data_IF_390537365167
#
_entry.id   IF_390537365167
#
_cell.length_a   1.000
_cell.length_b   1.000
_cell.length_c   1.000
_cell.angle_alpha   90.00
_cell.angle_beta   90.00
_cell.angle_gamma   90.00
#
_symmetry.space_group_name_H-M   'P 1'
#
loop_
_entity.id
_entity.type
_entity.pdbx_description
1 polymer ?
#
# COMPACT_ATOMS: atom_id res chain seq x y z
N UNK A 1 -52.91 -36.64 -60.22
CA UNK A 1 -51.32 -36.94 -59.76
C UNK A 1 -51.02 -35.01 -59.90
N UNK A 2 -49.72 -35.24 -59.22
CA UNK A 2 -49.05 -34.22 -59.64
C UNK A 2 -49.24 -32.39 -59.36
N UNK A 3 -49.56 -32.15 -58.45
CA UNK A 3 -49.52 -30.68 -57.95
C UNK A 3 -47.82 -29.85 -58.57
N UNK A 4 -47.84 -28.71 -59.02
CA UNK A 4 -45.86 -28.40 -59.19
C UNK A 4 -45.82 -27.41 -57.49
N UNK A 5 -45.07 -27.86 -56.66
CA UNK A 5 -44.83 -26.89 -56.05
C UNK A 5 -43.15 -25.77 -56.92
N UNK A 6 -43.56 -24.41 -56.87
CA UNK A 6 -42.56 -23.19 -56.65
C UNK A 6 -41.42 -23.36 -55.94
N UNK A 7 -40.71 -23.42 -56.26
CA UNK A 7 -39.31 -23.14 -55.43
C UNK A 7 -38.91 -21.80 -55.01
N UNK A 8 -38.86 -20.75 -53.87
CA UNK A 8 -38.78 -19.73 -53.98
C UNK A 8 -36.96 -19.47 -52.98
N UNK A 9 -36.06 -19.50 -53.80
CA UNK A 9 -35.07 -19.39 -53.30
C UNK A 9 -34.67 -17.93 -52.11
N UNK A 10 -34.59 -18.07 -51.01
CA UNK A 10 -34.07 -17.32 -49.87
C UNK A 10 -32.74 -17.60 -49.87
N UNK A 11 -31.86 -16.31 -50.56
CA UNK A 11 -30.72 -15.49 -49.86
C UNK A 11 -30.78 -14.94 -48.66
N UNK A 12 -30.39 -15.53 -47.47
CA UNK A 12 -30.30 -15.23 -45.94
C UNK A 12 -28.51 -14.34 -45.93
N UNK A 13 -28.75 -13.16 -46.42
CA UNK A 13 -27.33 -12.49 -45.96
C UNK A 13 -27.93 -12.52 -44.79
N UNK A 14 -26.45 -13.14 -43.51
CA UNK A 14 -25.81 -12.54 -42.62
C UNK A 14 -24.83 -11.83 -42.24
N UNK A 15 -25.27 -10.95 -42.18
CA UNK A 15 -24.77 -9.48 -41.32
C UNK A 15 -24.60 -9.50 -40.37
N UNK A 16 -23.19 -10.55 -39.89
CA UNK A 16 -22.58 -10.48 -38.37
C UNK A 16 -21.99 -9.19 -38.18
N UNK A 17 -22.97 -8.85 -37.08
CA UNK A 17 -22.11 -7.25 -36.54
C UNK A 17 -21.46 -7.63 -35.99
N UNK A 18 -20.61 -7.57 -36.37
CA UNK A 18 -18.93 -7.41 -35.46
C UNK A 18 -18.96 -6.11 -34.22
N UNK A 19 -19.64 -6.64 -32.90
CA UNK A 19 -19.50 -5.80 -31.94
C UNK A 19 -18.10 -5.82 -31.96
N UNK A 20 -17.13 -4.09 -32.02
CA UNK A 20 -16.47 -3.43 -31.62
C UNK A 20 -15.69 -4.00 -30.38
N UNK A 21 -14.99 -5.03 -29.96
CA UNK A 21 -14.41 -4.94 -28.48
C UNK A 21 -13.90 -4.17 -27.91
N UNK A 22 -14.35 -3.33 -26.70
CA UNK A 22 -14.15 -2.79 -25.74
C UNK A 22 -12.04 -2.48 -25.85
N UNK A 23 -11.55 -1.52 -26.28
CA UNK A 23 -9.94 -1.66 -25.84
C UNK A 23 -10.03 -1.65 -24.45
N UNK A 24 -8.74 -2.29 -24.04
CA UNK A 24 -8.41 -2.10 -22.50
C UNK A 24 -7.08 -2.75 -22.44
N UNK A 25 -6.50 -2.46 -21.47
CA UNK A 25 -5.15 -2.48 -20.77
C UNK A 25 -4.83 -4.06 -20.60
N UNK A 26 -3.89 -4.75 -21.38
CA UNK A 26 -3.71 -6.47 -21.11
C UNK A 26 -2.56 -6.79 -20.35
N UNK A 27 -2.46 -6.91 -19.03
CA UNK A 27 -1.16 -7.46 -18.47
C UNK A 27 -0.52 -8.76 -18.24
N UNK A 28 0.63 -8.54 -18.39
CA UNK A 28 1.80 -9.98 -18.33
C UNK A 28 1.57 -10.04 -16.65
N UNK A 29 1.99 -11.24 -16.44
CA UNK A 29 2.46 -11.41 -15.36
C UNK A 29 4.00 -10.78 -14.88
N UNK A 30 5.05 -10.62 -15.68
CA UNK A 30 5.27 -10.05 -15.60
C UNK A 30 5.59 -7.92 -15.58
N UNK A 31 4.46 -7.78 -15.87
CA UNK A 31 4.38 -6.65 -15.65
C UNK A 31 4.07 -5.50 -16.54
N UNK A 32 4.56 -6.10 -17.77
CA UNK A 32 4.12 -5.16 -19.19
C UNK A 32 2.57 -5.40 -19.44
N UNK A 33 2.34 -4.18 -19.78
CA UNK A 33 0.36 -3.68 -20.25
C UNK A 33 0.83 -3.63 -21.59
N UNK A 34 -0.15 -4.16 -22.27
CA UNK A 34 -0.47 -4.24 -24.36
C UNK A 34 -2.17 -3.78 -24.11
N UNK A 35 -1.96 -2.00 -24.53
CA UNK A 35 -3.20 -1.61 -24.84
C UNK A 35 -3.98 -2.52 -26.01
N UNK A 36 -5.44 -3.58 -26.31
CA UNK A 36 -5.27 -4.03 -27.28
C UNK A 36 -6.68 -4.84 -26.79
N UNK A 37 -7.83 -4.48 -27.84
CA UNK A 37 -8.88 -5.20 -28.32
C UNK A 37 -8.92 -6.64 -28.06
N UNK A 38 -9.90 -6.99 -27.28
CA UNK A 38 -10.18 -8.75 -27.18
C UNK A 38 -10.42 -9.24 -29.15
N UNK A 39 -9.70 -10.86 -29.39
CA UNK A 39 -10.21 -11.07 -30.50
C UNK A 39 -10.70 -12.24 -29.94
N UNK A 40 -10.37 -12.87 -29.47
CA UNK A 40 -10.37 -14.51 -29.24
C UNK A 40 -9.49 -15.46 -28.13
N UNK A 41 -9.86 -16.50 -27.93
CA UNK A 41 -8.65 -17.80 -27.40
C UNK A 41 -8.60 -18.94 -28.43
N UNK A 42 -7.33 -18.58 -29.06
CA UNK A 42 -6.68 -20.12 -29.90
C UNK A 42 -5.87 -20.79 -29.45
N UNK A 43 -5.80 -22.10 -29.08
CA UNK A 43 -4.46 -22.93 -28.50
C UNK A 43 -4.21 -22.61 -26.96
N UNK A 44 -4.94 -22.26 -26.48
CA UNK A 44 -4.68 -21.75 -24.99
C UNK A 44 -4.12 -19.73 -24.65
N UNK A 45 -3.58 -19.58 -25.81
CA UNK A 45 -3.26 -18.12 -26.24
C UNK A 45 -4.78 -17.06 -26.41
N UNK A 46 -4.82 -15.75 -25.72
CA UNK A 46 -5.43 -14.74 -25.88
C UNK A 46 -4.51 -14.00 -27.55
N UNK A 47 -5.90 -13.91 -28.02
CA UNK A 47 -5.44 -12.94 -29.43
C UNK A 47 -5.98 -11.30 -29.00
N UNK A 48 -5.15 -11.11 -29.06
CA UNK A 48 -5.25 -8.91 -28.93
C UNK A 48 -4.93 -8.86 -30.05
N UNK A 49 -5.80 -7.58 -30.28
CA UNK A 49 -5.55 -6.55 -31.35
C UNK A 49 -5.38 -5.24 -30.82
N UNK A 50 -4.21 -5.08 -31.28
CA UNK A 50 -3.38 -3.37 -30.89
C UNK A 50 -3.97 -2.37 -31.66
N UNK A 51 -3.81 -1.41 -31.08
CA UNK A 51 -4.70 -0.21 -31.88
C UNK A 51 -4.09 -0.04 -33.65
N UNK A 52 -2.93 -0.35 -34.19
CA UNK A 52 -2.55 -0.78 -35.20
C UNK A 52 -2.80 -1.60 -36.19
N UNK A 53 -3.44 -2.12 -35.59
CA UNK A 53 -4.64 -3.61 -36.38
C UNK A 53 -3.94 -4.80 -35.99
N UNK A 54 -2.31 -4.54 -35.89
CA UNK A 54 -2.02 -6.09 -35.84
C UNK A 54 -2.39 -7.32 -34.81
N UNK A 55 -2.28 -8.20 -34.64
CA UNK A 55 -2.81 -9.41 -33.73
C UNK A 55 -1.67 -9.71 -33.06
N UNK A 56 -1.59 -10.14 -32.27
CA UNK A 56 -0.94 -10.13 -30.73
C UNK A 56 -1.59 -11.63 -30.12
N UNK A 57 -0.36 -12.83 -30.16
CA UNK A 57 -0.95 -13.89 -29.48
C UNK A 57 -0.41 -13.88 -28.56
N UNK A 58 -0.83 -14.00 -26.81
CA UNK A 58 -0.24 -14.35 -25.40
C UNK A 58 -0.49 -15.72 -25.01
N UNK A 59 -0.10 -16.33 -24.45
CA UNK A 59 -0.20 -17.37 -23.59
C UNK A 59 -1.51 -17.02 -22.14
N UNK A 60 -2.47 -17.63 -22.30
CA UNK A 60 -3.62 -17.30 -21.33
C UNK A 60 -2.48 -16.76 -19.32
N UNK A 61 -1.61 -18.38 -19.65
CA UNK A 61 -1.04 -18.16 -17.97
C UNK A 61 0.08 -17.29 -18.24
N UNK A 62 0.33 -16.68 -18.71
CA UNK A 62 1.38 -15.20 -18.83
C UNK A 62 0.41 -14.36 -18.88
N UNK A 63 -0.98 -13.95 -18.36
CA UNK A 63 -1.73 -13.23 -17.99
C UNK A 63 -1.93 -12.63 -16.33
N UNK A 64 -1.71 -11.55 -16.11
CA UNK A 64 -2.32 -11.73 -14.47
C UNK A 64 -3.72 -12.27 -14.54
N UNK A 65 -3.71 -13.00 -13.17
CA UNK A 65 -5.21 -13.59 -13.16
C UNK A 65 -6.63 -12.76 -13.65
N UNK A 66 -6.81 -11.81 -13.33
CA UNK A 66 -7.49 -10.91 -13.51
C UNK A 66 -7.84 -10.72 -15.01
N UNK A 67 -7.05 -10.22 -15.97
CA UNK A 67 -6.77 -10.73 -17.58
C UNK A 67 -7.16 -11.86 -18.28
N UNK A 68 -6.81 -12.46 -17.37
CA UNK A 68 -7.16 -13.97 -17.19
C UNK A 68 -8.44 -14.48 -17.45
N UNK A 69 -8.89 -14.30 -16.23
CA UNK A 69 -10.59 -14.24 -16.25
C UNK A 69 -11.08 -13.37 -16.73
N UNK A 70 -11.01 -11.55 -17.76
CA UNK A 70 -11.24 -11.35 -19.20
C UNK A 70 -11.80 -11.88 -19.78
N UNK A 71 -10.10 -12.75 -20.60
CA UNK A 71 -9.77 -13.20 -21.46
C UNK A 71 -10.88 -14.41 -21.77
N UNK A 72 -11.09 -15.32 -20.75
CA UNK A 72 -12.17 -16.68 -20.58
C UNK A 72 -13.49 -15.91 -20.17
N UNK A 73 -14.06 -15.01 -20.05
CA UNK A 73 -15.15 -14.45 -19.67
C UNK A 73 -15.25 -14.18 -21.30
N UNK A 74 -14.62 -13.33 -21.89
CA UNK A 74 -15.24 -13.07 -23.27
C UNK A 74 -15.11 -14.14 -24.52
N UNK A 75 -14.42 -14.76 -24.06
CA UNK A 75 -14.07 -15.85 -24.84
C UNK A 75 -15.80 -16.83 -24.78
N UNK A 76 -16.08 -16.17 -23.85
CA UNK A 76 -17.26 -17.93 -23.18
C UNK A 76 -17.14 -19.22 -23.26
N UNK A 77 -15.28 -19.33 -22.45
CA UNK A 77 -14.65 -20.48 -21.78
C UNK A 77 -14.68 -20.47 -20.27
N UNK A 78 -15.16 -21.74 -20.05
CA UNK A 78 -15.65 -22.09 -18.98
C UNK A 78 -14.18 -21.57 -18.04
N UNK A 79 -14.65 -21.38 -16.74
CA UNK A 79 -13.58 -20.95 -16.16
C UNK A 79 -12.53 -21.87 -15.22
N UNK A 80 -11.35 -21.43 -15.97
CA UNK A 80 -9.63 -22.02 -15.57
C UNK A 80 -10.31 -23.14 -14.95
N UNK A 81 -10.18 -24.30 -15.40
CA UNK A 81 -9.72 -25.62 -14.80
C UNK A 81 -8.38 -25.63 -14.05
N UNK A 82 -8.43 -25.75 -12.88
CA UNK A 82 -7.77 -26.11 -12.03
C UNK A 82 -6.75 -26.70 -11.74
N UNK A 83 -5.28 -26.58 -12.51
CA UNK A 83 -3.96 -27.24 -12.25
C UNK A 83 -4.26 -28.36 -10.98
N UNK A 84 -5.00 -29.82 -10.60
CA UNK A 84 -4.47 -30.70 -9.28
C UNK A 84 -3.70 -30.00 -8.83
N UNK A 85 -4.16 -29.25 -7.58
CA UNK A 85 -3.53 -28.31 -6.43
C UNK A 85 -4.23 -27.46 -6.43
N UNK A 86 -5.26 -26.72 -7.13
CA UNK A 86 -6.04 -25.72 -6.92
C UNK A 86 -7.20 -26.01 -6.88
N UNK A 87 -7.62 -26.16 -5.40
CA UNK A 87 -9.30 -26.43 -5.12
C UNK A 87 -9.96 -24.78 -5.31
N UNK A 88 -11.09 -24.47 -5.20
CA UNK A 88 -12.08 -23.22 -5.11
C UNK A 88 -12.10 -23.50 -3.53
N UNK A 89 -11.18 -22.95 -2.80
CA UNK A 89 -10.84 -21.72 -1.93
C UNK A 89 -10.66 -20.46 -3.30
N UNK A 90 -12.08 -19.30 -3.08
CA UNK A 90 -11.95 -18.26 -3.36
C UNK A 90 -11.28 -17.85 -1.79
N UNK A 91 -10.16 -16.44 -2.09
CA UNK A 91 -9.58 -16.21 -1.19
C UNK A 91 -10.79 -15.26 -0.16
N UNK A 92 -10.57 -16.96 1.18
CA UNK A 92 -11.92 -16.62 2.15
C UNK A 92 -11.72 -15.20 2.58
N UNK A 93 -12.51 -14.37 3.14
CA UNK A 93 -12.47 -13.62 3.89
C UNK A 93 -12.79 -13.55 5.14
N UNK A 94 -11.60 -13.15 5.99
CA UNK A 94 -11.65 -13.96 7.40
C UNK A 94 -13.26 -12.72 8.09
N UNK A 95 -13.98 -13.89 9.12
CA UNK A 95 -15.02 -12.66 9.57
C UNK A 95 -13.89 -11.34 10.73
N UNK A 96 -15.02 -10.60 10.42
CA UNK A 96 -14.29 -8.94 10.97
C UNK A 96 -14.04 -9.15 12.64
N UNK A 97 -12.81 -8.87 13.24
CA UNK A 97 -12.78 -9.24 14.70
C UNK A 97 -12.39 -7.86 15.27
N UNK A 98 -12.56 -7.60 16.50
CA UNK A 98 -12.79 -6.60 17.09
C UNK A 98 -11.46 -5.97 17.07
N UNK A 99 -11.16 -4.60 16.79
CA UNK A 99 -10.04 -4.10 16.46
C UNK A 99 -9.15 -4.96 15.20
N UNK A 100 -9.49 -5.12 14.79
CA UNK A 100 -9.01 -5.46 13.46
C UNK A 100 -9.98 -5.72 12.12
N UNK A 101 -9.35 -5.31 11.28
CA UNK A 101 -9.41 -5.62 9.51
C UNK A 101 -9.90 -6.72 9.57
N UNK A 102 -10.68 -7.25 8.43
CA UNK A 102 -10.86 -8.39 7.62
C UNK A 102 -9.51 -8.87 6.77
N UNK A 103 -9.39 -10.09 6.71
CA UNK A 103 -7.94 -10.44 5.61
C UNK A 103 -8.53 -11.38 4.60
N UNK A 104 -7.82 -12.09 3.74
CA UNK A 104 -7.43 -12.68 3.31
C UNK A 104 -6.94 -14.32 4.00
N UNK A 105 -7.88 -15.16 4.22
CA UNK A 105 -7.95 -16.04 5.26
C UNK A 105 -6.98 -17.10 4.28
N UNK A 106 -6.03 -17.57 3.33
CA UNK A 106 -5.17 -18.14 2.37
C UNK A 106 -5.19 -17.12 0.84
N UNK A 107 -3.96 -18.06 0.69
CA UNK A 107 -3.26 -17.96 -0.81
C UNK A 107 -1.91 -16.71 -0.39
N UNK A 108 -1.61 -16.24 -1.50
CA UNK A 108 -0.58 -15.13 -1.38
C UNK A 108 -0.34 -14.45 -0.29
N UNK A 109 -1.62 -13.85 -0.18
CA UNK A 109 -1.51 -12.52 0.27
C UNK A 109 -2.44 -12.85 1.77
N UNK A 110 -2.56 -14.07 2.14
CA UNK A 110 -2.79 -14.57 3.77
C UNK A 110 -2.52 -13.40 4.61
N UNK A 111 -3.28 -12.84 5.87
CA UNK A 111 -3.56 -11.71 5.98
C UNK A 111 -3.08 -10.41 5.98
N UNK A 112 -3.36 -9.80 4.97
CA UNK A 112 -3.55 -8.68 4.30
C UNK A 112 -4.52 -8.70 4.03
N UNK A 113 -5.20 -7.49 3.99
CA UNK A 113 -6.48 -6.78 3.86
C UNK A 113 -6.60 -6.75 2.72
N UNK A 114 -5.45 -5.26 2.52
CA UNK A 114 -5.49 -4.81 0.82
C UNK A 114 -4.29 -4.93 0.61
N UNK A 115 -4.01 -5.77 -0.54
CA UNK A 115 -2.40 -5.35 -1.60
C UNK A 115 -2.78 -4.38 -2.65
N UNK A 116 -1.74 -3.49 -2.35
CA UNK A 116 -1.23 -2.77 -4.15
C UNK A 116 -0.17 -2.94 -4.28
N UNK A 117 -0.25 -3.20 -5.58
CA UNK A 117 1.32 -3.71 -6.46
C UNK A 117 1.48 -2.52 -7.60
N UNK A 118 2.74 -1.45 -7.13
CA UNK A 118 2.83 -1.11 -7.96
C UNK A 118 4.09 -1.21 -8.73
N UNK A 119 4.52 -0.72 -9.90
CA UNK A 119 5.77 -0.94 -10.83
C UNK A 119 7.09 -1.21 -9.52
N UNK A 120 7.29 -0.32 -9.29
CA UNK A 120 8.43 0.09 -7.98
C UNK A 120 8.06 -0.24 -6.38
N UNK A 121 6.89 -0.77 -6.13
CA UNK A 121 6.77 -0.95 -4.69
C UNK A 121 5.46 -2.18 -4.74
N UNK A 122 5.39 -2.72 -3.33
CA UNK A 122 4.02 -3.51 -3.17
C UNK A 122 3.68 -2.68 -1.50
N UNK A 123 2.32 -2.14 -1.31
CA UNK A 123 1.91 -1.93 -0.03
C UNK A 123 0.75 -2.92 0.03
N UNK A 124 1.11 -3.43 1.59
CA UNK A 124 0.13 -4.36 2.18
C UNK A 124 -0.64 -4.07 3.28
N UNK A 125 -1.35 -3.93 3.56
CA UNK A 125 -2.64 -3.27 4.29
C UNK A 125 -2.63 -4.21 5.70
N UNK A 126 -2.08 -4.77 6.48
CA UNK A 126 -2.38 -5.69 7.29
C UNK A 126 -3.80 -5.76 8.11
N UNK A 127 -4.05 -6.66 8.94
CA UNK A 127 -5.53 -6.63 10.48
C UNK A 127 -5.34 -5.62 11.09
N UNK A 128 -4.12 -5.13 11.25
CA UNK A 128 -3.97 -4.24 12.96
C UNK A 128 -3.94 -2.75 11.67
N UNK A 129 -4.37 -2.50 10.52
CA UNK A 129 -4.47 -1.26 10.22
C UNK A 129 -3.02 -0.47 9.52
N UNK A 130 -1.80 -1.79 10.04
CA UNK A 130 -0.69 -1.10 9.81
C UNK A 130 -0.08 -1.36 8.70
N UNK A 131 0.17 -0.21 7.43
CA UNK A 131 0.79 -0.65 6.07
C UNK A 131 1.89 -0.71 5.55
N UNK A 132 2.91 -2.04 5.17
CA UNK A 132 4.15 -2.63 4.50
C UNK A 132 4.17 -2.14 3.10
N UNK A 133 5.26 -1.28 3.32
CA UNK A 133 5.67 -0.76 1.95
C UNK A 133 6.74 -1.36 1.75
N UNK A 134 7.02 -2.30 0.68
CA UNK A 134 8.12 -3.12 0.33
C UNK A 134 8.63 -2.46 -0.95
N UNK A 135 9.61 -1.76 -1.30
CA UNK A 135 10.02 -1.17 -2.29
C UNK A 135 10.64 -2.57 -3.16
N UNK A 136 10.25 -2.04 -4.67
CA UNK A 136 10.85 -3.78 -5.36
C UNK A 136 12.10 -2.87 -6.66
N UNK A 137 12.99 -3.80 -7.30
CA UNK A 137 13.76 -3.68 -8.45
C UNK A 137 13.34 -4.59 -9.45
N UNK A 138 12.90 -4.24 -10.47
CA UNK A 138 13.14 -5.04 -11.63
C UNK A 138 11.83 -6.53 -11.42
N UNK A 139 10.79 -5.68 -10.54
CA UNK A 139 9.39 -6.50 -10.09
C UNK A 139 10.45 -7.31 -8.65
N UNK A 140 11.54 -7.16 -8.59
CA UNK A 140 12.10 -8.16 -7.00
C UNK A 140 11.91 -6.79 -5.63
N UNK A 141 11.97 -7.56 -4.55
CA UNK A 141 11.33 -7.12 -3.31
C UNK A 141 13.35 -6.58 -3.08
N UNK A 142 13.20 -5.37 -2.84
CA UNK A 142 14.90 -4.97 -2.04
C UNK A 142 14.73 -4.32 -1.05
N UNK A 143 15.71 -4.89 0.12
CA UNK A 143 15.58 -4.76 0.98
C UNK A 143 14.31 -4.99 2.28
N UNK A 144 13.97 -4.78 3.39
CA UNK A 144 12.72 -4.94 3.87
C UNK A 144 11.67 -3.86 3.60
N UNK A 145 10.51 -4.62 3.93
CA UNK A 145 9.27 -3.34 4.29
C UNK A 145 9.35 -2.13 5.08
N UNK A 146 8.88 -1.21 5.02
CA UNK A 146 8.66 -0.25 5.92
C UNK A 146 7.14 0.11 6.40
N UNK A 147 7.04 0.17 8.04
CA UNK A 147 5.51 0.22 8.23
C UNK A 147 5.54 1.37 8.78
N UNK A 148 3.95 2.17 8.46
CA UNK A 148 3.22 3.18 8.59
C UNK A 148 2.27 2.79 9.03
N UNK A 149 2.00 3.35 10.22
CA UNK A 149 0.96 3.29 11.37
C UNK A 149 0.32 4.31 12.30
N UNK A 150 -0.94 4.08 12.23
CA UNK A 150 -1.38 5.21 13.50
C UNK A 150 -1.73 4.24 14.95
N UNK A 151 -0.70 5.39 15.92
CA UNK A 151 -1.12 4.54 17.48
C UNK A 151 -1.70 5.88 18.19
N UNK A 152 -2.32 5.43 19.14
CA UNK A 152 -3.02 5.73 20.47
C UNK A 152 -1.84 5.69 21.39
N UNK A 153 -1.42 6.60 22.43
CA UNK A 153 -0.49 6.83 23.34
C UNK A 153 -1.14 7.38 24.45
N UNK A 154 -0.77 7.11 25.91
CA UNK A 154 -1.19 7.94 27.31
C UNK A 154 0.15 8.12 27.90
N UNK A 155 0.69 9.33 27.65
CA UNK A 155 1.62 9.30 29.13
C UNK A 155 1.07 9.42 30.23
N UNK A 156 1.46 8.16 31.18
CA UNK A 156 1.26 7.95 32.67
C UNK A 156 2.21 9.36 33.27
N UNK A 157 0.86 10.65 33.84
CA UNK A 157 1.48 11.75 34.60
C UNK A 157 2.17 11.33 35.92
N UNK A 158 1.98 10.10 36.29
CA UNK A 158 2.94 9.44 38.05
C UNK A 158 3.94 9.14 38.18
N UNK A 159 4.16 8.19 36.59
CA UNK A 159 5.56 7.96 36.24
C UNK A 159 6.83 8.95 36.39
N UNK A 160 7.89 8.13 37.15
CA UNK A 160 9.01 8.52 37.44
C UNK A 160 10.06 9.17 36.07
N UNK A 161 9.61 8.54 35.05
CA UNK A 161 10.31 8.60 34.31
C UNK A 161 8.86 8.54 32.06
N UNK A 162 7.98 9.23 32.65
CA UNK A 162 6.68 9.46 31.49
C UNK A 162 6.61 8.32 31.03
N UNK A 163 6.52 7.20 31.61
CA UNK A 163 5.94 6.00 30.90
C UNK A 163 4.53 5.78 29.52
N UNK A 164 4.75 5.44 28.96
CA UNK A 164 4.11 5.68 27.55
C UNK A 164 3.15 4.18 27.53
N UNK A 165 2.17 4.03 27.70
CA UNK A 165 0.76 3.22 27.52
C UNK A 165 0.27 3.29 25.79
N UNK A 166 0.56 2.04 25.55
CA UNK A 166 -0.29 1.82 24.12
C UNK A 166 -1.12 1.58 24.46
N UNK A 167 -2.40 2.50 23.55
CA UNK A 167 -4.00 2.05 23.42
C UNK A 167 -4.50 1.40 22.23
N UNK A 168 -4.60 -0.37 22.48
CA UNK A 168 -5.42 -0.70 21.43
C UNK A 168 -6.53 0.04 20.53
N UNK A 169 -6.42 -0.77 18.94
CA UNK A 169 -7.49 -0.28 18.48
C UNK A 169 -8.51 -1.39 18.80
N UNK A 170 -10.10 -0.73 18.71
CA UNK A 170 -10.97 -0.81 19.17
C UNK A 170 -11.97 -1.66 18.15
N UNK A 171 -12.10 -0.47 17.00
CA UNK A 171 -13.14 -1.12 15.91
C UNK A 171 -12.33 -0.35 14.44
N UNK A 172 -12.15 -1.02 13.93
CA UNK A 172 -12.17 -0.44 12.06
C UNK A 172 -13.71 -0.36 11.64
N UNK A 173 -14.50 0.93 11.29
CA UNK A 173 -15.56 0.78 10.73
C UNK A 173 -15.51 1.61 9.22
N UNK A 174 -16.41 1.10 8.37
CA UNK A 174 -16.31 1.76 7.09
C UNK A 174 -15.42 0.95 6.39
N UNK A 175 -14.17 0.00 6.62
CA UNK A 175 -13.50 -0.50 5.79
C UNK A 175 -13.58 -1.42 4.58
N UNK A 176 -13.04 -0.92 3.28
CA UNK A 176 -13.22 -2.29 2.21
C UNK A 176 -13.33 -3.12 2.48
N UNK A 177 -14.19 -4.17 1.67
CA UNK A 177 -13.77 -4.85 1.52
C UNK A 177 -12.32 -6.01 1.24
N UNK A 178 -11.49 -6.64 1.52
CA UNK A 178 -10.30 -6.95 1.72
C UNK A 178 -10.32 -6.49 -0.24
N UNK A 179 -9.48 -6.57 -0.62
CA UNK A 179 -8.99 -5.95 -2.09
C UNK A 179 -7.10 -6.13 -2.74
N UNK A 180 -7.55 -6.15 -3.95
CA UNK A 180 -5.81 -6.51 -4.31
C UNK A 180 -6.16 -5.40 -5.71
N UNK A 181 -5.02 -4.59 -5.66
CA UNK A 181 -4.84 -3.34 -6.61
C UNK A 181 -3.50 -3.29 -7.27
N UNK A 182 -3.50 -2.97 -8.49
CA UNK A 182 -2.71 -2.79 -9.57
C UNK A 182 -2.07 -1.91 -10.04
N UNK A 183 -2.81 -0.67 -10.46
CA UNK A 183 -1.62 0.41 -11.37
C UNK A 183 -2.57 1.50 -10.88
N UNK A 184 -3.92 1.63 -10.82
CA UNK A 184 -5.02 2.56 -10.57
C UNK A 184 -4.57 3.27 -8.99
N UNK A 185 -4.80 4.73 -9.37
CA UNK A 185 -4.83 5.40 -8.13
C UNK A 185 -6.06 5.09 -6.98
N UNK A 186 -5.62 4.64 -5.77
CA UNK A 186 -7.01 4.17 -5.23
C UNK A 186 -6.55 4.90 -3.43
N UNK A 187 -7.58 5.13 -3.28
CA UNK A 187 -8.04 5.73 -1.79
C UNK A 187 -8.63 4.58 -1.17
N UNK A 188 -7.78 4.39 -0.20
CA UNK A 188 -8.69 4.11 0.76
C UNK A 188 -9.05 4.39 2.22
N UNK A 189 -10.47 4.61 2.81
CA UNK A 189 -10.56 5.26 3.93
C UNK A 189 -10.96 4.28 4.86
N UNK A 190 -10.45 4.42 6.35
CA UNK A 190 -10.66 3.53 6.52
C UNK A 190 -11.07 4.41 8.36
N UNK A 191 -12.11 4.24 8.84
CA UNK A 191 -12.79 4.54 10.05
C UNK A 191 -12.40 3.59 11.42
N UNK A 192 -11.73 4.08 12.73
CA UNK A 192 -11.06 3.36 13.58
C UNK A 192 -11.75 4.09 14.75
N UNK A 193 -11.40 3.66 15.80
CA UNK A 193 -11.53 3.81 17.22
C UNK A 193 -10.42 2.64 18.37
N UNK A 194 -9.62 3.89 19.09
CA UNK A 194 -9.05 3.26 20.22
C UNK A 194 -9.87 2.91 21.71
N UNK A 195 -9.58 2.69 22.48
CA UNK A 195 -9.88 2.06 23.88
C UNK A 195 -10.39 3.26 24.94
N UNK A 196 -9.57 4.10 24.49
CA UNK A 196 -10.29 5.18 25.63
C UNK A 196 -11.38 5.89 24.67
N UNK A 197 -12.23 5.61 23.51
CA UNK A 197 -12.90 6.14 23.16
C UNK A 197 -12.38 7.03 21.71
N UNK A 198 -11.55 7.09 21.66
CA UNK A 198 -10.70 8.09 20.21
C UNK A 198 -11.24 7.30 19.12
N UNK A 199 -12.15 8.40 18.23
CA UNK A 199 -12.27 8.11 16.70
C UNK A 199 -11.28 8.47 15.72
N UNK A 200 -11.23 8.05 14.85
CA UNK A 200 -10.27 8.81 13.67
C UNK A 200 -10.09 8.02 11.90
N UNK A 201 -10.84 8.89 11.05
CA UNK A 201 -10.56 8.48 9.62
C UNK A 201 -8.60 8.53 9.42
N UNK A 202 -8.58 7.59 8.63
CA UNK A 202 -7.26 7.14 7.84
C UNK A 202 -8.01 7.31 6.36
N UNK A 203 -7.22 8.24 5.76
CA UNK A 203 -6.99 7.88 3.71
C UNK A 203 -5.81 7.23 3.76
N UNK A 204 -6.21 6.52 2.66
CA UNK A 204 -4.32 6.05 2.24
C UNK A 204 -4.75 6.33 0.57
N UNK A 205 -4.15 7.03 0.34
CA UNK A 205 -3.56 7.31 -1.44
C UNK A 205 -2.85 6.78 -1.57
N UNK A 206 -3.30 5.56 -2.51
CA UNK A 206 -2.06 4.56 -3.49
C UNK A 206 -2.08 5.15 -4.83
N UNK A 207 -1.15 5.25 -5.56
CA UNK A 207 -0.60 5.91 -6.78
C UNK A 207 1.22 5.00 -6.83
N UNK A 208 1.02 4.80 -8.14
CA UNK A 208 2.38 4.11 -8.68
C UNK A 208 3.77 4.56 -8.28
N UNK A 209 3.65 5.78 -7.97
CA UNK A 209 4.83 6.14 -7.16
C UNK A 209 4.95 6.73 -6.02
N UNK A 210 3.76 7.09 -5.15
CA UNK A 210 3.67 7.61 -4.52
C UNK A 210 2.56 6.79 -2.86
N UNK A 211 2.77 7.11 -1.80
CA UNK A 211 1.91 6.53 -0.75
C UNK A 211 1.26 7.96 -0.10
N UNK A 212 0.37 8.08 0.35
CA UNK A 212 -0.02 9.21 0.93
C UNK A 212 -0.71 9.22 2.08
N UNK A 213 -0.44 9.35 3.82
CA UNK A 213 -1.19 9.09 4.61
C UNK A 213 -1.80 10.19 5.50
N UNK A 214 -3.42 10.50 5.15
CA UNK A 214 -4.29 11.41 5.87
C UNK A 214 -4.94 11.28 6.88
N UNK A 215 -4.37 11.43 8.07
CA UNK A 215 -5.26 11.24 9.32
C UNK A 215 -6.16 12.56 9.62
N UNK A 216 -7.17 12.18 9.92
CA UNK A 216 -8.31 13.13 10.65
C UNK A 216 -8.65 12.60 11.64
N UNK A 217 -8.91 13.16 13.14
CA UNK A 217 -9.25 12.96 14.03
C UNK A 217 -10.06 13.61 14.54
N UNK A 218 -11.82 12.60 15.12
CA UNK A 218 -12.62 12.73 15.71
C UNK A 218 -12.34 12.64 17.10
N UNK A 219 -11.70 14.07 18.19
CA UNK A 219 -11.48 14.10 19.54
C UNK A 219 -13.07 14.43 20.13
N UNK A 220 -14.29 14.00 19.77
CA UNK A 220 -15.10 14.35 20.58
C UNK A 220 -15.45 13.85 21.56
N UNK A 221 -14.45 12.77 22.34
CA UNK A 221 -14.51 11.81 23.07
C UNK A 221 -13.92 11.23 24.42
N UNK A 222 -12.78 12.51 23.71
CA UNK A 222 -11.14 12.27 24.51
C UNK A 222 -11.08 13.86 25.19
N UNK A 223 -11.15 13.85 26.63
CA UNK A 223 -10.62 15.08 27.66
C UNK A 223 -9.27 14.86 27.92
N UNK A 224 -8.54 13.78 27.87
CA UNK A 224 -7.27 13.02 27.92
C UNK A 224 -6.14 14.29 27.99
N UNK A 225 -6.13 15.47 28.38
CA UNK A 225 -4.45 15.90 27.89
C UNK A 225 -3.12 15.21 27.73
N UNK A 226 -2.86 13.75 28.33
CA UNK A 226 -1.55 13.29 28.68
C UNK A 226 -1.73 12.55 27.57
N UNK A 227 -3.05 12.33 26.37
CA UNK A 227 -3.27 11.36 25.40
C UNK A 227 -2.55 11.41 23.97
N UNK A 228 -2.16 10.90 23.07
CA UNK A 228 -1.85 11.57 21.79
C UNK A 228 -2.17 10.58 20.51
N UNK A 229 -2.46 11.00 19.36
CA UNK A 229 -2.49 10.18 17.84
C UNK A 229 -1.38 10.52 17.99
N UNK A 230 -0.86 9.19 16.93
CA UNK A 230 0.71 9.55 16.50
C UNK A 230 0.49 8.88 14.91
N UNK A 231 0.82 9.53 13.96
CA UNK A 231 1.14 8.74 12.60
C UNK A 231 2.62 8.50 12.73
N UNK A 232 2.66 7.08 11.97
CA UNK A 232 4.47 6.55 12.18
C UNK A 232 4.69 6.30 11.33
N UNK A 233 5.77 6.54 10.37
CA UNK A 233 6.90 5.96 9.60
C UNK A 233 7.99 5.04 10.02
N UNK A 234 8.14 3.60 10.57
CA UNK A 234 9.58 2.89 10.63
C UNK A 234 9.99 2.43 9.64
N UNK A 235 11.37 2.75 9.39
CA UNK A 235 12.50 2.57 8.32
C UNK A 235 12.67 0.99 8.75
N UNK A 236 12.92 -0.02 7.72
CA UNK A 236 13.05 -1.20 7.90
C UNK A 236 14.20 -1.70 8.76
N UNK A 237 15.13 -1.05 9.18
CA UNK A 237 15.96 -1.76 9.91
C UNK A 237 16.06 -1.07 11.28
N UNK A 238 15.29 -1.80 12.35
CA UNK A 238 15.10 -1.80 13.74
C UNK A 238 16.40 -2.54 13.99
N UNK A 239 17.60 -2.47 14.22
CA UNK A 239 18.84 -3.06 14.71
C UNK A 239 18.42 -2.81 16.08
N UNK A 240 19.11 -3.75 16.48
CA UNK A 240 18.91 -3.60 17.99
C UNK A 240 20.86 -3.19 18.67
N UNK A 241 20.59 -1.96 18.52
CA UNK A 241 21.71 -1.25 18.64
C UNK A 241 21.99 -1.59 20.15
N UNK A 242 21.54 -1.96 20.80
CA UNK A 242 22.22 -1.65 22.20
C UNK A 242 22.81 -3.04 23.00
N UNK A 243 22.59 -4.29 21.59
CA UNK A 243 23.65 -5.20 22.14
C UNK A 243 24.82 -5.14 21.04
N UNK A 244 24.70 -4.10 20.27
CA UNK A 244 25.95 -4.01 19.11
C UNK A 244 27.08 -3.21 19.44
N UNK A 245 28.25 -3.26 18.96
CA UNK A 245 29.44 -2.66 18.47
C UNK A 245 29.63 -1.53 17.68
N UNK A 246 30.12 -0.41 17.95
CA UNK A 246 29.83 0.59 16.82
C UNK A 246 30.38 0.25 15.18
N UNK A 247 30.89 -0.62 15.18
CA UNK A 247 31.61 -1.00 14.17
C UNK A 247 30.37 -2.43 13.49
N UNK A 248 29.76 -2.46 14.72
CA UNK A 248 28.40 -3.79 14.07
C UNK A 248 27.40 -2.76 13.18
N UNK A 249 27.46 -1.91 13.71
CA UNK A 249 26.04 -0.70 13.34
C UNK A 249 26.57 0.01 12.11
N UNK A 250 27.39 0.57 12.14
CA UNK A 250 28.25 1.07 10.87
C UNK A 250 28.04 -0.22 9.75
N UNK A 251 28.23 -1.25 10.09
CA UNK A 251 28.54 -2.48 8.98
C UNK A 251 27.06 -2.95 8.67
N UNK A 252 26.15 -2.91 9.34
CA UNK A 252 24.93 -3.17 9.61
C UNK A 252 23.84 -1.75 8.71
N UNK A 253 24.17 -0.39 8.77
CA UNK A 253 24.03 0.91 8.22
C UNK A 253 24.52 1.20 7.16
N UNK A 254 25.59 0.52 6.57
CA UNK A 254 26.15 0.80 5.13
C UNK A 254 25.34 0.97 4.41
N UNK A 255 25.35 2.19 3.54
CA UNK A 255 24.84 2.30 2.21
C UNK A 255 23.55 3.39 2.84
N UNK A 256 23.42 3.56 4.12
CA UNK A 256 21.85 4.44 4.45
C UNK A 256 22.63 5.64 4.69
N UNK A 257 22.00 6.85 3.93
CA UNK A 257 22.10 8.03 4.21
C UNK A 257 20.46 8.83 4.28
N UNK A 258 20.70 9.99 4.99
CA UNK A 258 19.36 10.59 4.98
C UNK A 258 20.08 12.05 5.19
N UNK A 259 19.05 12.73 4.35
CA UNK A 259 18.69 14.08 4.43
C UNK A 259 17.20 14.95 5.54
N UNK A 260 17.83 15.71 5.93
CA UNK A 260 16.41 16.12 6.37
C UNK A 260 16.45 18.03 5.96
N UNK A 261 15.05 18.52 5.78
CA UNK A 261 15.10 19.63 5.71
C UNK A 261 13.74 19.90 6.72
N UNK A 262 13.30 21.48 6.88
CA UNK A 262 12.59 22.27 7.36
C UNK A 262 12.97 23.58 8.13
N UNK A 263 11.83 24.07 9.09
CA UNK A 263 12.09 25.38 10.02
C UNK A 263 13.51 25.00 10.84
N UNK A 264 14.31 26.24 10.08
CA UNK A 264 15.68 25.92 10.76
C UNK A 264 16.47 25.01 10.64
N UNK A 265 16.37 23.31 9.48
CA UNK A 265 17.14 22.64 9.18
C UNK A 265 17.16 22.81 7.80
N UNK A 266 18.82 22.39 7.64
CA UNK A 266 19.44 22.41 6.59
C UNK A 266 20.45 21.04 6.79
N UNK A 267 20.02 19.94 6.38
CA UNK A 267 21.07 19.06 7.19
C UNK A 267 20.86 17.80 5.73
N UNK A 268 22.25 18.08 4.78
CA UNK A 268 21.65 17.14 3.65
C UNK A 268 22.46 16.18 3.81
N UNK A 269 23.19 15.74 4.98
CA UNK A 269 23.63 14.46 4.47
C UNK A 269 24.18 13.42 6.25
N UNK A 270 23.35 12.71 6.73
CA UNK A 270 23.49 11.97 8.26
C UNK A 270 23.44 11.11 7.52
N UNK A 271 24.25 10.03 8.51
CA UNK A 271 24.44 9.01 8.52
C UNK A 271 23.84 8.24 9.67
N UNK A 272 23.35 7.04 8.99
CA UNK A 272 22.21 6.13 10.07
C UNK A 272 23.34 5.63 11.36
N UNK A 273 24.52 5.10 10.90
CA UNK A 273 25.04 4.78 12.65
C UNK A 273 25.50 6.09 13.81
N UNK A 274 25.08 7.01 13.42
CA UNK A 274 24.94 8.09 13.80
C UNK A 274 23.65 8.13 14.85
N UNK A 275 23.42 8.27 16.13
CA UNK A 275 22.64 8.44 17.27
C UNK A 275 21.89 9.96 16.91
N UNK A 276 20.64 10.17 15.93
CA UNK A 276 20.01 11.63 16.45
C UNK A 276 18.98 11.21 17.07
N UNK A 277 18.55 12.07 17.78
CA UNK A 277 18.01 12.15 19.29
C UNK A 277 16.93 13.24 18.58
N UNK A 278 15.56 12.73 18.20
CA UNK A 278 14.28 13.52 17.97
C UNK A 278 14.85 14.98 17.24
N UNK A 279 14.97 15.57 16.38
CA UNK A 279 15.34 16.08 15.77
C UNK A 279 13.90 16.56 15.35
N UNK A 280 13.50 17.97 15.69
CA UNK A 280 12.12 18.53 15.44
C UNK A 280 12.12 19.79 14.33
N UNK A 281 10.95 19.80 14.12
CA UNK A 281 11.16 20.93 12.80
C UNK A 281 11.09 20.63 11.53
N UNK A 282 11.38 19.15 11.34
CA UNK A 282 11.04 18.15 10.15
C UNK A 282 10.19 18.49 9.07
N UNK A 283 10.11 18.78 7.77
CA UNK A 283 9.08 19.10 6.85
C UNK A 283 9.53 18.01 5.70
N UNK A 284 9.84 17.66 6.09
CA UNK A 284 11.05 16.80 4.45
C UNK A 284 12.22 15.74 5.01
N UNK A 285 12.01 14.41 4.69
CA UNK A 285 13.26 13.63 5.05
C UNK A 285 13.34 12.93 3.88
N UNK A 286 14.65 13.01 3.09
CA UNK A 286 15.03 11.77 2.10
C UNK A 286 15.52 10.35 2.31
N UNK A 287 15.41 9.29 2.99
CA UNK A 287 16.41 8.95 2.54
C UNK A 287 16.79 7.32 1.59
N UNK A 288 17.89 7.21 1.47
CA UNK A 288 18.67 6.78 0.51
C UNK A 288 19.23 5.61 1.40
N UNK A 289 18.73 4.14 0.78
CA UNK A 289 19.44 2.61 1.27
C UNK A 289 20.18 2.15 0.66
N UNK A 290 20.69 1.18 0.55
CA UNK A 290 20.84 -0.03 -0.36
C UNK A 290 20.04 -0.45 -1.54
N UNK A 291 19.07 0.32 -1.85
CA UNK A 291 18.44 0.08 -2.61
C UNK A 291 18.23 0.72 -4.54
N UNK A 292 19.90 0.62 -4.57
CA UNK A 292 20.43 1.28 -5.72
C UNK A 292 19.75 2.77 -5.86
N UNK A 293 19.62 3.42 -6.74
CA UNK A 293 19.32 4.76 -7.00
C UNK A 293 18.18 5.22 -6.38
N UNK A 294 17.23 4.74 -5.99
CA UNK A 294 16.61 5.08 -5.32
C UNK A 294 16.31 5.68 -3.85
N UNK A 295 15.62 6.87 -3.44
CA UNK A 295 15.14 7.53 -2.74
C UNK A 295 13.78 7.55 -1.55
N UNK A 296 13.79 7.23 -0.88
CA UNK A 296 12.70 7.54 0.03
C UNK A 296 12.35 8.67 0.31
N UNK A 297 11.62 9.78 -0.01
CA UNK A 297 10.98 10.98 0.39
C UNK A 297 9.78 10.85 1.09
N UNK A 298 9.61 11.55 2.37
CA UNK A 298 8.54 12.01 3.22
C UNK A 298 8.52 13.37 3.11
N UNK A 299 7.22 13.75 2.74
CA UNK A 299 6.83 14.98 3.06
C UNK A 299 5.80 15.33 4.02
N UNK A 300 6.05 15.64 4.89
CA UNK A 300 5.12 16.11 5.90
C UNK A 300 4.86 17.48 5.46
N UNK A 301 2.94 18.05 5.58
CA UNK A 301 2.36 19.34 6.06
C UNK A 301 2.49 19.70 7.33
N UNK A 302 2.97 21.13 8.00
CA UNK A 302 2.70 21.19 9.07
C UNK A 302 1.45 21.39 8.88
N UNK A 303 1.01 21.04 10.54
CA UNK A 303 -0.39 21.06 10.98
C UNK A 303 -0.03 22.64 11.90
N UNK A 304 -1.69 23.20 12.27
CA UNK A 304 -1.90 24.18 12.83
C UNK A 304 -2.64 24.11 14.26
N UNK A 305 -1.65 24.61 15.21
CA UNK A 305 -2.04 24.64 16.97
C UNK A 305 -1.58 25.78 17.57
N UNK A 306 -2.93 26.13 18.03
CA UNK A 306 -2.95 27.69 18.93
C UNK A 306 -2.19 28.56 18.63
N UNK A 307 -2.47 28.81 16.94
CA UNK A 307 -1.60 30.01 16.14
C UNK A 307 0.33 29.23 15.72
N UNK A 308 0.56 28.19 16.54
CA UNK A 308 2.43 27.61 15.85
C UNK A 308 1.82 26.45 15.11
N UNK A 309 2.66 26.69 14.37
CA UNK A 309 3.29 25.57 13.17
C UNK A 309 3.53 24.53 14.02
N UNK A 310 2.96 23.25 13.87
CA UNK A 310 3.46 21.67 14.23
C UNK A 310 4.43 21.01 13.46
N UNK A 311 5.18 20.85 13.27
CA UNK A 311 6.42 19.95 12.29
C UNK A 311 6.25 18.74 12.70
N UNK A 312 7.07 17.74 11.85
CA UNK A 312 7.11 16.78 12.21
C UNK A 312 9.12 16.05 12.82
N UNK A 313 9.14 15.33 14.19
CA UNK A 313 10.26 14.33 14.30
C UNK A 313 10.37 13.45 13.63
N UNK A 314 11.95 13.80 13.85
CA UNK A 314 12.40 12.09 12.91
C UNK A 314 13.58 12.19 14.47
N UNK A 315 13.88 10.52 14.24
CA UNK A 315 15.00 9.75 15.15
C UNK A 315 15.28 8.74 14.16
N UNK A 316 16.71 8.68 14.70
CA UNK A 316 17.07 7.30 14.04
C UNK A 316 17.76 6.23 14.93
N UNK A 317 18.56 6.27 15.97
CA UNK A 317 18.83 6.06 17.69
C UNK A 317 19.22 6.93 18.44
N UNK A 318 18.66 7.04 19.93
CA UNK A 318 18.79 7.70 20.75
C UNK A 318 19.84 7.05 22.17
N UNK A 319 21.08 7.55 22.02
CA UNK A 319 22.02 7.50 22.92
C UNK A 319 21.94 6.01 23.14
N UNK A 320 22.31 5.28 21.89
CA UNK A 320 22.88 3.44 21.86
C UNK A 320 21.60 2.54 22.50
N UNK A 321 20.27 3.55 23.10
CA UNK A 321 19.06 3.22 23.71
C UNK A 321 17.89 3.62 23.43
N UNK A 322 17.12 3.15 22.50
CA UNK A 322 15.45 2.70 22.42
C UNK A 322 15.32 2.02 20.98
N UNK A 323 14.63 1.14 21.45
CA UNK A 323 14.08 0.32 20.69
C UNK A 323 12.80 0.88 19.52
N UNK A 324 13.03 0.84 18.04
CA UNK A 324 12.40 0.90 17.57
C UNK A 324 12.75 1.57 16.16
N UNK A 325 14.12 1.80 15.74
CA UNK A 325 14.84 1.79 14.56
C UNK A 325 14.68 3.31 14.32
N UNK A 326 15.33 3.53 13.08
CA UNK A 326 14.73 4.98 12.00
C UNK A 326 13.33 5.48 12.04
N UNK A 327 12.90 6.24 13.01
CA UNK A 327 10.95 6.41 12.58
C UNK A 327 10.65 8.07 12.64
N UNK A 328 10.14 7.96 11.78
CA UNK A 328 9.29 9.99 11.42
C UNK A 328 7.87 9.86 12.33
N UNK A 329 7.82 10.60 12.89
CA UNK A 329 6.73 10.92 13.85
C UNK A 329 6.16 12.13 13.85
N UNK A 330 4.83 12.45 13.21
CA UNK A 330 4.20 13.25 13.75
C UNK A 330 3.16 12.98 14.97
N UNK A 331 3.03 13.56 15.78
CA UNK A 331 2.16 14.08 16.94
C UNK A 331 0.66 14.55 17.10
N UNK A 332 -0.50 14.11 17.13
CA UNK A 332 -1.30 14.54 17.06
C UNK A 332 -2.74 15.37 18.55
N UNK A 333 -2.43 16.05 18.61
CA UNK A 333 -3.03 16.36 20.20
C UNK A 333 -4.35 17.06 20.48
N UNK A 334 -4.96 18.07 19.09
CA UNK A 334 -5.94 18.75 19.84
C UNK A 334 -7.11 17.98 18.69
N UNK A 335 -8.59 18.34 18.87
CA UNK A 335 -9.47 18.15 17.84
C UNK A 335 -9.84 18.50 16.69
N UNK A 336 -9.90 18.75 15.65
CA UNK A 336 -9.48 19.40 14.20
C UNK A 336 -8.29 19.34 13.78
N UNK A 337 -7.26 18.95 14.34
CA UNK A 337 -5.86 18.97 13.70
C UNK A 337 -5.46 17.57 12.70
N UNK A 338 -5.38 18.12 11.54
CA UNK A 338 -5.00 17.13 10.44
C UNK A 338 -3.73 16.63 10.40
N UNK A 339 -3.21 15.43 9.86
CA UNK A 339 -2.16 15.26 9.86
C UNK A 339 -1.87 14.37 8.03
N UNK A 340 -0.57 15.11 7.30
CA UNK A 340 -0.07 14.15 6.49
C UNK A 340 0.93 13.69 6.24
N UNK A 341 1.21 12.48 6.02
CA UNK A 341 2.94 12.38 5.72
C UNK A 341 2.56 11.71 3.95
N UNK A 342 3.62 12.42 3.40
CA UNK A 342 3.60 11.18 1.96
C UNK A 342 4.87 10.97 1.44
N UNK A 343 4.72 9.70 1.35
CA UNK A 343 6.16 8.54 1.19
C UNK A 343 5.89 8.50 -0.53
N UNK A 344 6.97 9.18 -1.37
CA UNK A 344 7.29 9.21 -2.90
C UNK A 344 8.55 7.82 -3.00
N UNK A 345 8.36 7.20 -3.57
CA UNK A 345 9.62 6.07 -4.06
C UNK A 345 9.86 6.68 -6.07
N UNK A 346 10.94 7.33 -5.54
CA UNK A 346 11.87 8.34 -6.85
C UNK A 346 13.37 7.28 -7.19
#
# INVERSE_FOLDING_TARGET
MTSLIRLMLMVSLLTASAQEAEQRIWTSTKGNGVKASFVGVKAGKVQLRSPDGKIGAIPLTSLIPADRKAARKLAGLPPEKKAKGAKAGENLITKAKKGQLPTFANGEWKQCHTVYQAPTFVAKLSASGSLYLQPLSGGEPVGKAMEMKVQRLRLDPKAKAGRLSYLKHTDFTEAPEPTILTVKEHTLSIKGSFQDGCAYKLAINLEPDEVTFQLEHDLASVSDANSMTRLILRLPQTLDAQSMETAQIKAATAGWSLSLRGKNIQKSKLTFWNALKSQTGVETATIVGPWGNRSLTTKITPYKRDGRSIYGSFSIYAQRALHDGAKFVLDIRKKGEEAEMKFSVK
#
